data_IF_420354379070
#
_entry.id   IF_420354379070
#
_cell.length_a   1.000
_cell.length_b   1.000
_cell.length_c   1.000
_cell.angle_alpha   90.00
_cell.angle_beta   90.00
_cell.angle_gamma   90.00
#
_symmetry.space_group_name_H-M   'P 1'
#
loop_
_entity.id
_entity.type
_entity.pdbx_description
1 polymer ?
#
# COMPACT_ATOMS: atom_id res chain seq x y z
N UNK A 1 -49.10 -13.65 -12.35
CA UNK A 1 -47.69 -14.54 -11.98
C UNK A 1 -48.28 -16.32 -11.85
N UNK A 2 -47.57 -17.00 -13.04
CA UNK A 2 -48.23 -18.28 -12.78
C UNK A 2 -47.28 -19.24 -11.95
N UNK A 3 -47.65 -20.32 -11.26
CA UNK A 3 -47.29 -21.38 -11.06
C UNK A 3 -45.26 -21.98 -11.44
N UNK A 4 -45.83 -21.85 -12.41
CA UNK A 4 -45.00 -21.88 -13.19
C UNK A 4 -43.51 -20.77 -13.61
N UNK A 5 -43.52 -19.75 -13.49
CA UNK A 5 -42.71 -18.70 -13.27
C UNK A 5 -42.43 -18.65 -12.01
N UNK A 6 -43.03 -18.64 -10.50
CA UNK A 6 -42.20 -19.12 -9.50
C UNK A 6 -41.72 -20.27 -9.61
N UNK A 7 -41.60 -21.60 -10.04
CA UNK A 7 -41.04 -22.82 -9.75
C UNK A 7 -39.58 -22.05 -10.82
N UNK A 8 -39.65 -21.52 -11.80
CA UNK A 8 -38.43 -20.82 -12.55
C UNK A 8 -37.29 -20.21 -11.82
N UNK A 9 -38.23 -19.60 -10.76
CA UNK A 9 -37.47 -18.36 -9.97
C UNK A 9 -36.65 -19.18 -8.78
N UNK A 10 -37.61 -20.05 -8.44
CA UNK A 10 -36.83 -20.99 -7.35
C UNK A 10 -35.49 -22.10 -7.70
N UNK A 11 -35.79 -22.34 -9.12
CA UNK A 11 -35.01 -23.25 -9.69
C UNK A 11 -33.48 -21.77 -10.21
N UNK A 12 -33.97 -20.83 -10.17
CA UNK A 12 -32.88 -20.30 -10.64
C UNK A 12 -32.06 -19.62 -9.83
N UNK A 13 -32.42 -19.14 -8.57
CA UNK A 13 -32.30 -19.18 -7.47
C UNK A 13 -31.25 -20.10 -6.84
N UNK A 14 -32.07 -21.13 -6.49
CA UNK A 14 -30.99 -22.36 -6.41
C UNK A 14 -30.22 -23.06 -6.50
N UNK A 15 -30.03 -22.69 -8.19
CA UNK A 15 -28.91 -22.92 -9.41
C UNK A 15 -27.71 -21.72 -9.47
N UNK A 16 -28.19 -20.14 -9.20
CA UNK A 16 -26.94 -19.28 -8.37
C UNK A 16 -26.34 -19.51 -6.85
N UNK A 17 -27.30 -19.95 -6.26
CA UNK A 17 -26.54 -20.60 -4.89
C UNK A 17 -26.01 -21.56 -5.00
N UNK A 18 -26.24 -22.89 -5.80
CA UNK A 18 -25.69 -24.11 -6.15
C UNK A 18 -23.93 -23.87 -6.77
N UNK A 19 -24.01 -22.73 -7.52
CA UNK A 19 -22.67 -21.95 -8.34
C UNK A 19 -21.81 -21.44 -7.14
N UNK A 20 -23.13 -20.88 -6.50
CA UNK A 20 -21.70 -19.76 -5.32
C UNK A 20 -21.38 -20.69 -4.56
N UNK A 21 -21.95 -21.80 -3.60
CA UNK A 21 -21.47 -23.00 -3.11
C UNK A 21 -20.05 -23.60 -3.59
N UNK A 22 -20.64 -23.77 -5.00
CA UNK A 22 -19.47 -25.19 -5.58
C UNK A 22 -18.35 -23.52 -5.86
N UNK A 23 -17.91 -22.23 -5.85
CA UNK A 23 -17.50 -21.58 -6.51
C UNK A 23 -16.67 -20.87 -4.73
N UNK A 24 -17.04 -22.07 -3.60
CA UNK A 24 -16.59 -21.07 -2.57
C UNK A 24 -15.65 -21.66 -2.18
N UNK A 25 -15.06 -22.53 -2.12
CA UNK A 25 -13.59 -23.19 -1.99
C UNK A 25 -12.44 -22.45 -3.07
N UNK A 26 -12.85 -21.92 -4.10
CA UNK A 26 -12.49 -21.12 -5.24
C UNK A 26 -11.84 -19.57 -4.75
N UNK A 27 -13.09 -18.84 -4.53
CA UNK A 27 -13.01 -17.69 -3.97
C UNK A 27 -11.99 -17.27 -2.53
N UNK A 28 -12.56 -18.28 -1.54
CA UNK A 28 -11.85 -18.56 -0.27
C UNK A 28 -10.28 -18.92 -0.68
N UNK A 29 -9.73 -19.92 -1.08
CA UNK A 29 -8.64 -19.75 -1.77
C UNK A 29 -8.26 -18.66 -2.67
N UNK A 30 -8.68 -17.77 -2.80
CA UNK A 30 -7.93 -16.45 -3.64
C UNK A 30 -8.20 -15.28 -2.82
N UNK A 31 -9.23 -14.77 -1.68
CA UNK A 31 -8.85 -13.97 -0.81
C UNK A 31 -7.56 -14.42 0.00
N UNK A 32 -7.50 -15.74 0.64
CA UNK A 32 -6.60 -16.02 1.22
C UNK A 32 -5.16 -16.14 0.60
N UNK A 33 -4.93 -16.13 -0.24
CA UNK A 33 -3.68 -15.77 -1.45
C UNK A 33 -3.45 -14.20 -1.57
N UNK A 34 -4.34 -13.27 -1.66
CA UNK A 34 -4.54 -11.88 -1.66
C UNK A 34 -4.45 -11.23 -0.53
N UNK A 35 -4.82 -12.25 0.71
CA UNK A 35 -3.96 -11.56 2.08
C UNK A 35 -2.95 -11.89 2.33
N UNK A 36 -2.20 -12.73 2.47
CA UNK A 36 -0.91 -13.18 2.19
C UNK A 36 0.03 -12.39 1.65
N UNK A 37 -0.45 -12.05 0.08
CA UNK A 37 0.67 -10.88 -0.85
C UNK A 37 0.40 -9.97 -0.06
N UNK A 38 -0.83 -9.25 0.41
CA UNK A 38 -0.61 -7.68 1.02
C UNK A 38 -0.49 -7.51 2.12
N UNK A 39 -0.01 -8.24 3.26
CA UNK A 39 0.47 -8.66 4.27
C UNK A 39 2.19 -8.65 4.39
N UNK A 40 2.39 -9.40 2.81
CA UNK A 40 3.88 -9.61 2.69
C UNK A 40 4.05 -7.87 2.54
N UNK A 41 3.07 -6.86 1.09
CA UNK A 41 3.65 -6.10 1.39
C UNK A 41 3.74 -4.93 2.86
N UNK A 42 2.99 -5.09 3.21
CA UNK A 42 2.86 -4.52 4.83
C UNK A 42 4.40 -5.03 5.70
N UNK A 43 4.67 -6.23 5.48
CA UNK A 43 5.94 -6.64 5.90
C UNK A 43 7.04 -5.92 5.63
N UNK A 44 7.18 -6.28 3.88
CA UNK A 44 8.47 -5.16 3.64
C UNK A 44 8.39 -3.69 3.80
N UNK A 45 7.66 -3.54 4.10
CA UNK A 45 7.73 -1.48 4.65
C UNK A 45 7.11 -1.63 5.73
N UNK A 46 6.95 -1.78 7.04
CA UNK A 46 6.35 -1.40 8.11
C UNK A 46 6.25 0.15 8.04
N UNK A 47 5.00 0.31 9.11
CA UNK A 47 5.00 1.77 8.86
C UNK A 47 6.02 2.51 10.06
N UNK A 48 6.43 1.68 11.35
CA UNK A 48 7.88 2.48 12.07
C UNK A 48 8.28 2.36 11.32
N UNK A 49 9.60 2.06 10.01
CA UNK A 49 9.72 2.26 8.93
C UNK A 49 9.63 3.62 8.80
N UNK A 50 8.78 4.15 8.00
CA UNK A 50 8.59 5.07 7.74
C UNK A 50 8.61 5.99 9.11
N UNK A 51 8.32 6.43 9.76
CA UNK A 51 8.70 6.93 10.96
C UNK A 51 9.88 7.36 11.42
N UNK A 52 10.68 6.03 11.63
CA UNK A 52 12.22 6.30 11.03
C UNK A 52 12.74 6.96 10.33
N UNK A 53 12.44 6.80 9.12
CA UNK A 53 12.97 7.47 7.70
C UNK A 53 12.74 9.21 8.29
N UNK A 54 11.42 9.47 8.98
CA UNK A 54 10.82 10.76 8.99
C UNK A 54 11.85 11.82 9.79
N UNK A 55 12.12 10.89 10.84
CA UNK A 55 12.67 11.55 11.85
C UNK A 55 14.81 11.65 11.10
N UNK A 56 14.87 10.50 10.42
CA UNK A 56 16.30 10.80 9.90
C UNK A 56 16.28 11.90 9.03
N UNK A 57 14.93 11.88 8.01
CA UNK A 57 15.30 12.89 7.21
C UNK A 57 15.35 14.26 7.63
N UNK A 58 14.37 14.46 8.51
CA UNK A 58 14.46 16.21 9.03
C UNK A 58 15.03 16.06 10.44
N UNK A 59 15.10 15.65 11.12
CA UNK A 59 16.11 15.87 12.83
C UNK A 59 17.48 15.52 12.02
N UNK A 60 17.45 14.12 12.35
CA UNK A 60 19.03 13.80 11.89
C UNK A 60 19.72 14.13 10.54
N UNK A 61 18.98 14.46 9.71
CA UNK A 61 19.69 14.56 8.18
C UNK A 61 20.48 13.89 7.63
N UNK A 62 20.34 12.11 8.23
CA UNK A 62 21.15 11.52 7.95
C UNK A 62 20.64 10.06 7.59
N UNK A 63 20.56 9.44 6.23
CA UNK A 63 19.52 8.52 6.33
C UNK A 63 20.25 7.17 5.52
N UNK A 64 20.31 6.17 6.27
CA UNK A 64 20.76 5.08 6.23
C UNK A 64 20.93 3.91 4.59
N UNK A 65 21.59 4.26 3.75
CA UNK A 65 21.52 3.34 2.39
C UNK A 65 20.50 2.36 3.10
N UNK A 66 20.70 1.49 3.94
CA UNK A 66 20.39 0.41 4.04
C UNK A 66 18.67 1.03 4.39
N UNK A 67 18.14 2.06 4.55
CA UNK A 67 16.70 2.45 4.75
C UNK A 67 15.55 2.87 3.83
N UNK A 68 16.39 2.42 2.38
CA UNK A 68 15.90 2.70 0.79
C UNK A 68 15.30 1.12 0.32
N UNK A 69 16.02 -0.42 1.12
CA UNK A 69 16.17 -1.48 0.93
C UNK A 69 14.80 -2.09 0.62
N UNK A 70 13.77 -1.51 1.99
CA UNK A 70 12.27 -1.72 1.81
C UNK A 70 11.88 -1.30 -0.01
N UNK A 71 11.72 -0.28 0.24
CA UNK A 71 11.02 0.40 -1.35
C UNK A 71 11.76 0.38 -2.08
N UNK A 72 12.95 -0.28 -2.04
CA UNK A 72 13.42 -0.35 -3.60
C UNK A 72 13.40 -1.84 -3.84
N UNK A 73 13.00 -3.03 -3.14
CA UNK A 73 12.49 -4.12 -2.74
C UNK A 73 10.83 -4.26 -3.36
N UNK A 74 10.26 -3.42 -3.07
CA UNK A 74 8.86 -3.18 -3.18
C UNK A 74 8.41 -2.74 -4.68
N UNK A 75 9.29 -2.03 -5.03
CA UNK A 75 9.38 -1.42 -6.35
C UNK A 75 9.75 -2.17 -7.27
N UNK A 76 10.64 -3.01 -6.94
CA UNK A 76 11.20 -4.00 -8.23
C UNK A 76 10.06 -5.22 -8.09
N UNK A 77 9.89 -5.35 -7.25
CA UNK A 77 8.53 -6.64 -7.08
C UNK A 77 7.35 -6.15 -8.01
N UNK A 78 7.24 -4.51 -7.80
CA UNK A 78 5.83 -4.01 -8.60
C UNK A 78 6.29 -4.03 -10.26
N UNK A 79 7.67 -3.85 -11.19
CA UNK A 79 8.26 -3.71 -11.47
C UNK A 79 8.26 -4.99 -12.53
N UNK A 80 8.65 -5.96 -11.70
CA UNK A 80 8.67 -7.55 -12.65
C UNK A 80 6.94 -8.39 -12.60
N UNK A 81 6.05 -7.84 -12.30
CA UNK A 81 4.55 -8.03 -12.22
C UNK A 81 4.53 -9.50 -11.27
N UNK A 82 5.41 -9.40 -10.09
CA UNK A 82 5.38 -10.68 -9.23
C UNK A 82 4.14 -10.97 -8.40
N UNK A 83 3.73 -12.48 -8.09
CA UNK A 83 2.43 -12.51 -7.22
C UNK A 83 2.59 -11.66 -5.98
N UNK A 84 3.74 -10.94 -5.82
CA UNK A 84 3.16 -10.36 -4.65
C UNK A 84 2.20 -8.78 -4.58
N UNK A 85 2.31 -8.49 -6.07
CA UNK A 85 1.31 -6.96 -6.47
C UNK A 85 -0.24 -7.31 -6.79
N UNK A 86 -0.03 -9.17 -6.91
CA UNK A 86 -1.80 -9.76 -7.65
C UNK A 86 -2.64 -9.63 -6.92
N UNK A 87 -3.33 -8.67 -6.90
CA UNK A 87 -4.89 -8.11 -5.84
C UNK A 87 -5.88 -8.74 -7.31
N UNK A 88 -6.49 -9.61 -6.78
CA UNK A 88 -8.05 -10.03 -7.90
C UNK A 88 -9.52 -9.49 -6.71
N UNK A 89 -9.02 -8.96 -5.81
CA UNK A 89 -10.51 -8.70 -5.07
C UNK A 89 -11.49 -7.63 -6.08
N UNK A 90 -12.53 -6.91 -5.75
CA UNK A 90 -13.14 -5.69 -6.39
C UNK A 90 -12.52 -4.55 -6.01
N UNK A 91 -11.51 -4.58 -4.93
CA UNK A 91 -10.99 -3.03 -4.55
C UNK A 91 -9.50 -3.43 -5.35
N UNK A 92 -9.46 -4.07 -6.39
CA UNK A 92 -7.73 -3.96 -7.03
C UNK A 92 -7.56 -2.63 -7.64
N UNK A 93 -8.40 -2.03 -8.57
CA UNK A 93 -8.14 -0.37 -9.15
C UNK A 93 -7.28 0.62 -8.17
N UNK A 94 -8.03 0.22 -6.61
CA UNK A 94 -7.92 1.22 -5.51
C UNK A 94 -6.81 1.14 -5.10
N UNK A 95 -6.18 -0.49 -5.13
CA UNK A 95 -5.22 -0.87 -4.17
C UNK A 95 -3.89 -0.47 -5.23
N UNK A 96 -3.50 -1.17 -6.53
CA UNK A 96 -2.92 -0.77 -7.69
C UNK A 96 -2.54 0.60 -7.80
N UNK A 97 -3.42 1.37 -7.67
CA UNK A 97 -3.03 2.87 -7.83
C UNK A 97 -2.53 3.54 -6.27
N UNK A 98 -2.51 2.52 -5.24
CA UNK A 98 -2.18 3.43 -4.25
C UNK A 98 -0.52 2.67 -4.15
N UNK A 99 -0.13 1.67 -4.62
CA UNK A 99 0.84 1.18 -4.34
C UNK A 99 1.96 1.56 -5.81
N UNK A 100 1.03 2.05 -6.80
CA UNK A 100 1.84 2.61 -7.72
C UNK A 100 2.07 4.47 -7.10
N UNK A 101 1.18 5.17 -6.45
CA UNK A 101 1.78 6.23 -5.93
C UNK A 101 2.74 6.32 -4.78
N UNK A 102 2.90 5.32 -4.03
CA UNK A 102 3.63 5.12 -3.65
C UNK A 102 5.45 4.77 -3.92
N UNK A 103 5.72 4.01 -4.72
CA UNK A 103 6.41 3.96 -5.85
C UNK A 103 6.65 5.69 -6.25
N UNK A 104 6.15 6.19 -7.00
CA UNK A 104 6.14 7.10 -7.50
C UNK A 104 6.40 7.96 -6.50
N UNK A 105 6.22 8.41 -4.95
CA UNK A 105 7.03 9.38 -4.33
C UNK A 105 7.98 8.94 -3.52
N UNK A 106 8.25 7.47 -3.18
CA UNK A 106 9.71 6.73 -2.76
C UNK A 106 10.77 7.04 -4.09
N UNK A 107 10.56 7.16 -5.62
CA UNK A 107 11.22 7.85 -6.74
C UNK A 107 11.87 9.58 -6.52
N UNK A 108 10.19 10.14 -6.01
CA UNK A 108 10.62 11.38 -5.87
C UNK A 108 11.60 11.56 -4.44
N UNK A 109 11.56 10.75 -3.62
CA UNK A 109 12.43 11.00 -2.11
C UNK A 109 13.87 10.37 -2.34
N UNK A 110 13.86 9.64 -3.83
CA UNK A 110 15.35 9.15 -4.28
C UNK A 110 15.97 10.15 -4.54
N UNK A 111 15.18 11.22 -5.14
CA UNK A 111 16.17 12.59 -6.12
C UNK A 111 16.17 13.81 -5.23
N UNK A 112 15.21 13.42 -3.87
CA UNK A 112 15.40 14.75 -3.17
C UNK A 112 16.51 14.31 -2.64
N UNK A 113 16.79 13.44 -2.08
CA UNK A 113 17.83 12.56 -0.98
C UNK A 113 19.23 12.50 -1.73
N UNK A 114 18.97 11.99 -2.76
CA UNK A 114 20.55 11.94 -3.91
C UNK A 114 21.13 12.21 -4.93
N UNK A 115 21.01 13.88 -4.80
CA UNK A 115 21.63 14.92 -5.15
C UNK A 115 20.46 16.04 -5.19
N UNK A 116 21.09 16.93 -5.21
CA UNK A 116 22.31 17.61 -4.70
C UNK A 116 23.16 18.06 -3.52
N UNK A 117 22.10 17.57 -2.87
CA UNK A 117 22.27 18.70 -1.33
C UNK A 117 23.01 17.40 -0.32
N UNK A 118 22.56 16.48 -0.84
CA UNK A 118 22.94 15.03 0.42
C UNK A 118 24.29 14.59 -0.32
N UNK A 119 25.21 14.30 0.93
CA UNK A 119 26.35 13.57 0.16
C UNK A 119 26.18 12.16 0.67
N UNK A 120 26.82 10.96 0.33
CA UNK A 120 27.38 9.55 0.76
C UNK A 120 28.15 9.63 1.46
N UNK A 121 28.43 9.36 3.00
CA UNK A 121 29.49 9.64 3.70
C UNK A 121 29.40 8.02 4.56
N UNK A 122 30.34 7.57 4.66
CA UNK A 122 31.03 6.37 5.72
C UNK A 122 30.81 6.62 6.77
N UNK A 123 29.69 6.43 7.83
CA UNK A 123 29.90 6.20 9.47
C UNK A 123 30.98 4.80 9.78
N UNK A 124 32.26 5.20 9.70
CA UNK A 124 33.09 3.76 9.97
C UNK A 124 34.31 4.28 11.11
N UNK A 125 34.03 3.70 12.18
CA UNK A 125 35.01 3.33 13.62
C UNK A 125 34.93 1.76 13.32
N UNK A 126 36.08 0.90 13.16
CA UNK A 126 36.19 -0.39 13.01
C UNK A 126 35.17 -1.86 12.74
N UNK A 127 35.45 -2.03 11.85
CA UNK A 127 34.50 -3.32 11.14
C UNK A 127 32.56 -3.12 10.37
N UNK A 128 32.39 -2.05 10.49
CA UNK A 128 30.74 -1.66 9.67
C UNK A 128 31.05 -0.38 9.19
N UNK A 129 31.39 -0.28 7.65
CA UNK A 129 31.28 0.82 7.03
C UNK A 129 29.69 1.19 7.11
N UNK A 130 28.81 1.75 7.24
CA UNK A 130 27.62 2.01 7.04
C UNK A 130 27.50 3.41 5.91
N UNK A 131 27.09 2.87 4.68
CA UNK A 131 26.87 3.47 4.07
C UNK A 131 25.58 4.76 4.40
N UNK A 132 25.94 6.12 4.23
CA UNK A 132 24.46 7.12 4.65
C UNK A 132 24.76 8.13 3.71
N UNK A 133 23.16 8.66 3.52
CA UNK A 133 23.46 10.64 3.11
C UNK A 133 23.24 10.71 4.04
N UNK A 134 23.91 11.92 4.24
CA UNK A 134 24.14 13.17 4.97
C UNK A 134 23.56 14.56 4.44
N UNK A 135 23.15 15.15 4.66
CA UNK A 135 22.47 16.91 4.20
C UNK A 135 23.50 17.49 4.31
N UNK A 136 23.66 18.06 3.70
CA UNK A 136 25.14 19.12 3.83
C UNK A 136 24.25 20.59 3.05
N UNK A 137 24.06 21.84 4.75
CA UNK A 137 23.49 22.77 4.55
C UNK A 137 24.42 23.77 3.72
N UNK A 138 25.57 24.07 3.39
CA UNK A 138 26.79 24.77 2.99
C UNK A 138 26.03 25.00 1.58
N UNK A 139 25.17 23.79 0.34
CA UNK A 139 24.29 23.59 -0.69
C UNK A 139 23.76 24.86 -0.77
N UNK A 140 22.84 25.48 0.52
CA UNK A 140 21.93 26.62 0.58
C UNK A 140 22.78 28.00 0.81
N UNK A 141 23.00 28.74 0.43
CA UNK A 141 23.78 29.75 0.76
C UNK A 141 22.70 30.71 1.71
N UNK A 142 23.05 31.73 2.57
CA UNK A 142 21.90 32.49 3.13
C UNK A 142 21.48 33.43 2.40
N UNK A 143 19.98 34.42 2.80
CA UNK A 143 19.24 34.32 2.19
C UNK A 143 19.43 36.06 1.49
N UNK A 144 19.94 35.82 0.11
CA UNK A 144 19.84 37.39 -0.61
C UNK A 144 18.92 36.77 -1.78
N UNK A 145 18.03 36.69 -1.64
CA UNK A 145 17.06 36.58 -2.49
C UNK A 145 16.37 35.30 -3.50
N UNK A 146 15.35 34.02 -2.90
CA UNK A 146 15.13 33.27 -3.64
C UNK A 146 16.18 31.81 -3.54
N UNK A 147 16.83 31.90 -3.29
CA UNK A 147 17.54 30.56 -3.93
C UNK A 147 17.98 29.55 -2.66
N UNK A 148 16.31 29.05 -2.74
CA UNK A 148 16.59 27.61 -1.86
C UNK A 148 16.76 27.93 -0.03
N UNK A 149 15.82 27.97 0.62
CA UNK A 149 15.53 27.99 2.05
C UNK A 149 15.81 26.21 2.81
N UNK A 150 16.84 25.96 2.92
CA UNK A 150 16.92 24.54 3.29
C UNK A 150 16.04 23.76 3.89
N UNK A 151 15.39 24.62 4.98
CA UNK A 151 13.67 24.07 5.77
C UNK A 151 12.60 23.48 4.58
N UNK A 152 13.06 24.51 3.58
CA UNK A 152 11.82 24.05 2.87
C UNK A 152 12.09 22.41 2.09
N UNK A 153 13.19 22.51 1.54
CA UNK A 153 14.12 21.01 0.87
C UNK A 153 13.77 20.09 1.97
N UNK A 154 13.88 19.74 3.34
CA UNK A 154 14.09 19.15 4.43
C UNK A 154 12.29 18.94 4.70
N UNK A 155 11.18 19.93 4.71
CA UNK A 155 10.06 19.67 5.00
C UNK A 155 9.61 19.19 3.41
N UNK A 156 9.88 19.11 2.08
CA UNK A 156 9.46 18.50 1.36
C UNK A 156 9.94 17.40 0.78
N UNK A 157 11.02 16.54 1.78
CA UNK A 157 11.41 15.71 1.82
C UNK A 157 10.64 14.75 2.81
N UNK A 158 10.41 15.52 3.61
CA UNK A 158 9.53 14.38 4.62
C UNK A 158 8.14 14.33 4.57
N UNK A 159 7.59 14.96 3.56
CA UNK A 159 6.00 15.34 2.89
C UNK A 159 6.72 14.13 2.17
N UNK A 160 7.12 13.78 1.59
CA UNK A 160 7.43 12.44 0.90
C UNK A 160 7.37 11.55 1.77
N UNK A 161 8.03 11.11 2.80
CA UNK A 161 8.10 10.28 3.59
C UNK A 161 6.47 9.93 4.37
N UNK A 162 5.77 11.31 4.22
CA UNK A 162 4.50 11.44 5.23
C UNK A 162 3.49 10.83 3.93
N UNK A 163 3.62 10.96 3.05
CA UNK A 163 3.06 10.48 1.36
C UNK A 163 3.14 9.32 1.98
N UNK A 164 4.46 8.60 1.39
CA UNK A 164 4.72 6.94 1.45
C UNK A 164 4.11 6.44 2.58
N UNK A 165 4.22 6.89 4.00
CA UNK A 165 3.40 6.32 5.54
C UNK A 165 2.24 6.05 5.03
N UNK A 166 1.26 7.39 4.54
CA UNK A 166 0.07 7.21 4.58
C UNK A 166 -0.73 6.72 3.30
N UNK A 167 -0.14 6.37 1.98
CA UNK A 167 -0.23 5.38 0.99
C UNK A 167 -0.01 4.29 2.23
N UNK A 168 0.96 3.59 2.65
CA UNK A 168 0.77 2.29 3.31
C UNK A 168 -0.66 2.11 4.22
N UNK A 169 -1.01 3.11 5.08
CA UNK A 169 -1.79 3.12 5.69
C UNK A 169 -3.06 2.64 4.68
N UNK A 170 -3.30 3.80 3.85
CA UNK A 170 -4.42 2.86 2.70
C UNK A 170 -4.43 1.92 2.09
N UNK A 171 -3.47 1.41 1.90
CA UNK A 171 -3.15 0.04 1.66
C UNK A 171 -4.06 -0.62 2.39
N UNK A 172 -3.51 -0.58 3.85
CA UNK A 172 -4.19 -1.39 5.18
C UNK A 172 -5.55 -1.47 4.88
N UNK A 173 -6.26 -0.08 5.00
CA UNK A 173 -7.74 0.00 4.94
C UNK A 173 -7.91 -0.74 3.87
N UNK A 174 -7.57 -0.69 2.61
CA UNK A 174 -8.07 -1.17 1.49
C UNK A 174 -8.06 -2.96 1.92
N UNK A 175 -7.18 -3.75 2.56
CA UNK A 175 -6.77 -4.40 2.72
C UNK A 175 -8.45 -4.87 3.66
N UNK A 176 -8.17 -3.80 4.86
CA UNK A 176 -9.36 -4.96 6.09
C UNK A 176 -10.34 -4.45 5.42
N UNK A 177 -10.66 -3.56 3.76
CA UNK A 177 -11.73 -3.36 3.38
C UNK A 177 -12.29 -4.70 2.71
N UNK A 178 -11.37 -4.91 2.03
CA UNK A 178 -11.54 -6.19 1.03
C UNK A 178 -11.53 -7.41 2.04
N UNK A 179 -11.40 -7.67 3.06
CA UNK A 179 -11.78 -8.14 4.27
C UNK A 179 -13.39 -8.38 4.22
N UNK A 180 -13.43 -7.13 5.01
CA UNK A 180 -14.56 -6.79 5.12
C UNK A 180 -15.71 -7.70 4.32
N UNK A 181 -15.87 -7.02 3.19
CA UNK A 181 -16.47 -7.14 2.11
C UNK A 181 -16.55 -8.73 1.79
N UNK A 182 -15.71 -9.59 1.83
CA UNK A 182 -15.51 -10.45 2.34
C UNK A 182 -17.09 -11.78 3.31
N UNK A 183 -16.31 -10.98 5.01
CA UNK A 183 -17.13 -11.21 5.50
C UNK A 183 -18.52 -10.65 5.77
N UNK A 184 -18.77 -9.12 5.05
CA UNK A 184 -20.23 -8.54 4.95
C UNK A 184 -20.99 -9.80 3.66
N UNK A 185 -20.25 -10.56 2.35
CA UNK A 185 -20.75 -11.07 1.70
C UNK A 185 -21.30 -12.43 2.47
N UNK A 186 -20.75 -13.22 3.55
CA UNK A 186 -20.99 -14.06 4.16
C UNK A 186 -22.36 -13.39 4.91
N UNK A 187 -22.61 -12.78 5.42
CA UNK A 187 -23.50 -12.12 6.43
C UNK A 187 -24.73 -11.50 5.18
N UNK A 188 -24.24 -10.83 4.07
CA UNK A 188 -25.24 -10.23 3.81
C UNK A 188 -26.14 -11.16 2.59
N UNK A 189 -24.86 -11.93 2.07
CA UNK A 189 -25.89 -13.35 1.37
C UNK A 189 -27.05 -14.12 1.77
N UNK A 190 -27.23 -14.38 2.59
CA UNK A 190 -28.22 -14.75 3.68
C UNK A 190 -29.79 -13.77 4.27
N UNK A 191 -28.98 -12.80 4.33
CA UNK A 191 -29.87 -11.40 4.92
C UNK A 191 -30.43 -10.78 3.58
N UNK A 192 -30.17 -10.66 2.60
CA UNK A 192 -30.79 -9.59 1.57
C UNK A 192 -31.79 -10.50 0.76
N UNK A 193 -31.35 -12.16 0.51
CA UNK A 193 -32.35 -13.29 0.39
C UNK A 193 -33.66 -13.21 1.40
N UNK A 194 -33.54 -12.72 2.75
CA UNK A 194 -34.66 -12.60 3.78
C UNK A 194 -35.32 -11.68 3.50
N UNK A 195 -34.42 -10.60 3.13
CA UNK A 195 -35.00 -8.79 3.11
C UNK A 195 -36.27 -8.79 2.09
N UNK A 196 -36.04 -9.08 0.84
CA UNK A 196 -36.60 -9.06 -0.59
C UNK A 196 -37.57 -10.07 -0.30
N UNK A 197 -37.85 -11.12 0.69
CA UNK A 197 -39.02 -12.10 1.18
C UNK A 197 -39.83 -10.49 1.77
N UNK A 198 -39.55 -9.85 2.26
CA UNK A 198 -40.28 -9.08 3.23
C UNK A 198 -40.83 -7.78 3.10
N UNK A 199 -40.34 -7.14 1.96
CA UNK A 199 -40.30 -5.74 1.21
C UNK A 199 -41.65 -5.73 -0.26
N UNK A 200 -41.77 -6.63 -0.61
CA UNK A 200 -42.67 -7.29 -2.11
C UNK A 200 -43.60 -8.45 -1.61
N UNK A 201 -44.33 -8.11 -0.13
CA UNK A 201 -45.23 -8.69 0.88
C UNK A 201 -46.49 -7.53 0.77
#
# INVERSE_FOLDING_TARGET
MSISDIKDYFFLLGSIAGLIALLRPVLESKFERDRKRAEKILEIVPEEHMKAMDFDVYQARAVLTSNFYPLDRLKSEWKDGTDLVRFSGPLKAHYLKEVEQIIRNYNQLREYIQVPYWEPTSTGDDNSDALQWSFNKSYFPEPTGSKGDYNVHLSEAGELVGKIRDGLRRLQIIMEMHFLEAFFARFLLPKRLRKVELEDA
#
